data_IF_899555483521
#
_entry.id   IF_899555483521
#
_cell.length_a   1.000
_cell.length_b   1.000
_cell.length_c   1.000
_cell.angle_alpha   90.00
_cell.angle_beta   90.00
_cell.angle_gamma   90.00
#
_symmetry.space_group_name_H-M   'P 1'
#
loop_
_entity.id
_entity.type
_entity.pdbx_description
1 polymer ?
#
# COMPACT_ATOMS: atom_id res chain seq x y z
N UNK A 1 -12.99 11.34 19.94
CA UNK A 1 -13.80 10.45 20.32
C UNK A 1 -12.52 9.42 21.12
N UNK A 2 -13.48 8.99 22.65
CA UNK A 2 -12.23 8.04 23.47
C UNK A 2 -12.65 6.81 22.72
N UNK A 3 -11.49 6.31 22.73
CA UNK A 3 -11.70 4.55 22.47
C UNK A 3 -11.05 4.04 23.72
N UNK A 4 -11.93 2.46 24.11
CA UNK A 4 -11.54 1.94 24.99
C UNK A 4 -11.12 0.78 24.96
N UNK A 5 -10.38 -0.20 25.53
CA UNK A 5 -9.73 -1.81 25.50
C UNK A 5 -10.91 -2.02 26.26
N UNK A 6 -11.80 -3.14 25.94
CA UNK A 6 -12.55 -3.86 27.22
C UNK A 6 -11.68 -5.14 27.59
N UNK A 7 -11.11 -5.62 29.15
CA UNK A 7 -10.88 -6.65 29.54
C UNK A 7 -11.96 -7.47 30.34
N UNK A 8 -11.75 -8.61 30.59
CA UNK A 8 -12.35 -9.27 31.71
C UNK A 8 -12.94 -8.75 33.08
N UNK A 9 -11.77 -7.81 33.27
CA UNK A 9 -11.50 -7.54 34.59
C UNK A 9 -11.96 -5.67 34.45
N UNK A 10 -11.54 -5.07 33.41
CA UNK A 10 -12.04 -3.47 33.39
C UNK A 10 -12.19 -3.19 32.20
N UNK A 11 -12.59 -2.18 32.10
CA UNK A 11 -12.47 -1.19 30.98
C UNK A 11 -11.13 -0.06 30.79
N UNK A 12 -10.26 0.13 30.24
CA UNK A 12 -8.60 0.75 30.14
C UNK A 12 -9.30 1.59 29.04
N UNK A 13 -8.96 2.72 29.28
CA UNK A 13 -9.02 4.08 28.19
C UNK A 13 -7.72 3.67 27.09
N UNK A 14 -7.80 4.28 25.89
CA UNK A 14 -6.72 3.67 25.00
C UNK A 14 -6.10 5.42 24.92
N UNK A 15 -5.01 5.80 24.96
CA UNK A 15 -4.07 6.83 24.83
C UNK A 15 -4.45 7.38 23.41
N UNK A 16 -5.13 8.62 22.85
CA UNK A 16 -4.52 9.27 21.51
C UNK A 16 -3.05 9.39 21.83
N UNK A 17 -2.47 8.89 20.16
CA UNK A 17 -1.74 9.13 19.55
C UNK A 17 -1.51 10.32 18.87
N UNK A 18 -0.53 10.81 18.27
CA UNK A 18 0.07 11.14 16.47
C UNK A 18 1.10 10.49 16.03
N UNK A 19 1.14 10.06 14.67
CA UNK A 19 2.18 9.32 13.92
C UNK A 19 3.61 10.28 14.17
N UNK A 20 3.38 11.53 14.16
CA UNK A 20 4.82 12.35 14.50
C UNK A 20 5.02 12.48 16.08
N UNK A 21 4.01 11.93 17.06
CA UNK A 21 4.59 11.54 18.59
C UNK A 21 5.37 10.44 18.31
N UNK A 22 4.79 9.10 17.69
CA UNK A 22 5.34 8.35 17.76
C UNK A 22 6.48 8.08 16.45
N UNK A 23 7.11 9.07 15.92
CA UNK A 23 8.18 9.37 14.92
C UNK A 23 8.20 8.74 13.71
N UNK A 24 7.32 8.02 13.57
CA UNK A 24 6.56 7.84 12.38
C UNK A 24 6.58 8.46 11.20
N UNK A 25 6.86 7.95 9.78
CA UNK A 25 6.67 8.47 8.72
C UNK A 25 6.07 7.99 7.51
N UNK A 26 4.81 8.74 6.41
CA UNK A 26 4.09 7.43 5.58
C UNK A 26 4.68 7.01 5.03
N UNK A 27 5.82 7.17 4.41
CA UNK A 27 5.76 6.04 3.36
C UNK A 27 7.16 5.17 3.93
N UNK A 28 8.30 5.50 5.09
CA UNK A 28 9.33 4.62 5.38
C UNK A 28 8.27 3.23 6.59
N UNK A 29 7.34 4.19 7.43
CA UNK A 29 7.26 3.45 8.22
C UNK A 29 5.43 2.93 8.10
N UNK A 30 4.56 3.87 7.74
CA UNK A 30 2.87 3.30 7.66
C UNK A 30 2.96 2.69 6.82
N UNK A 31 3.65 3.05 4.88
CA UNK A 31 3.51 2.28 4.13
C UNK A 31 3.73 0.84 4.61
N UNK A 32 5.27 0.59 5.09
CA UNK A 32 5.54 -0.91 4.97
C UNK A 32 5.04 -1.48 6.18
N UNK A 33 4.68 -0.97 7.17
CA UNK A 33 3.56 -1.71 8.25
C UNK A 33 2.44 -2.17 7.56
N UNK A 34 1.34 -1.54 7.02
CA UNK A 34 0.42 -2.03 6.40
C UNK A 34 0.31 -2.72 5.18
N UNK A 35 1.64 -2.38 4.23
CA UNK A 35 2.32 -3.75 3.71
C UNK A 35 2.28 -4.93 4.24
N UNK A 36 2.98 -5.29 5.18
CA UNK A 36 3.28 -6.36 5.98
C UNK A 36 2.07 -7.08 6.66
N UNK A 37 1.14 -6.05 7.06
CA UNK A 37 -0.26 -6.42 7.70
C UNK A 37 -1.74 -5.45 7.47
N UNK A 38 -1.69 -5.66 6.01
CA UNK A 38 -2.89 -5.51 5.34
C UNK A 38 -4.32 -5.99 5.71
N UNK A 39 -4.01 -7.47 6.26
CA UNK A 39 -5.01 -7.73 6.78
C UNK A 39 -5.64 -7.31 8.21
N UNK A 40 -4.89 -5.89 8.38
CA UNK A 40 -5.52 -4.91 9.42
C UNK A 40 -6.59 -4.06 8.88
N UNK A 41 -6.60 -4.00 7.33
CA UNK A 41 -7.41 -3.13 6.81
C UNK A 41 -8.89 -3.97 6.19
N UNK A 42 -8.39 -5.27 5.65
CA UNK A 42 -9.22 -6.28 4.71
C UNK A 42 -8.71 -7.38 4.40
N UNK A 43 -8.55 -8.26 5.63
CA UNK A 43 -8.32 -9.86 5.80
C UNK A 43 -8.38 -10.21 4.42
N UNK A 44 -9.02 -9.91 3.50
CA UNK A 44 -8.90 -10.90 1.95
C UNK A 44 -8.28 -9.80 1.24
N UNK A 45 -7.40 -9.25 1.41
CA UNK A 45 -6.54 -8.27 0.54
C UNK A 45 -5.33 -8.83 0.62
N UNK A 46 -4.44 -9.03 -0.69
CA UNK A 46 -2.93 -9.29 -0.99
C UNK A 46 -2.22 -8.33 -1.48
N UNK A 47 -1.28 -7.45 -0.99
CA UNK A 47 -0.54 -6.48 -1.59
C UNK A 47 0.06 -7.30 -2.60
N UNK A 48 -0.28 -6.60 -4.17
CA UNK A 48 0.42 -7.62 -5.20
C UNK A 48 1.84 -6.05 -5.79
N UNK A 49 1.79 -4.94 -5.18
CA UNK A 49 2.88 -3.92 -5.32
C UNK A 49 2.74 -3.00 -4.24
N UNK A 50 3.64 -2.02 -4.13
CA UNK A 50 4.32 -1.00 -3.63
C UNK A 50 4.71 0.04 -4.53
N UNK A 51 4.20 1.61 -4.15
CA UNK A 51 4.53 2.31 -5.28
C UNK A 51 4.33 2.26 -6.56
N UNK A 52 3.14 1.83 -6.76
CA UNK A 52 2.73 0.85 -8.32
C UNK A 52 2.56 2.03 -9.37
N UNK A 53 3.58 2.46 -10.29
CA UNK A 53 3.47 3.21 -10.96
C UNK A 53 3.68 2.87 -12.45
N UNK A 54 3.91 3.20 -13.84
CA UNK A 54 3.95 2.62 -14.94
C UNK A 54 3.26 3.38 -15.91
N UNK A 55 2.70 4.49 -15.57
CA UNK A 55 1.86 5.30 -16.33
C UNK A 55 2.90 6.13 -17.70
N UNK A 56 2.31 6.21 -18.63
CA UNK A 56 3.67 7.01 -19.61
C UNK A 56 3.83 8.20 -19.59
N UNK A 57 2.84 8.79 -18.84
CA UNK A 57 2.30 10.19 -19.09
C UNK A 57 2.12 10.71 -17.45
N UNK A 58 2.69 10.06 -16.28
CA UNK A 58 2.61 10.18 -15.07
C UNK A 58 3.62 9.50 -14.17
N UNK A 59 4.51 10.63 -13.06
CA UNK A 59 5.35 10.24 -12.22
C UNK A 59 4.58 9.62 -11.13
N UNK A 60 2.79 9.71 -11.14
CA UNK A 60 1.93 9.38 -9.77
C UNK A 60 2.95 7.96 -9.59
N UNK A 61 2.47 7.66 -8.08
CA UNK A 61 2.35 6.19 -7.76
C UNK A 61 1.18 6.00 -6.54
N UNK A 62 0.53 4.94 -6.87
CA UNK A 62 0.12 4.13 -5.68
C UNK A 62 0.69 3.15 -4.78
N UNK A 63 0.11 3.90 -3.53
CA UNK A 63 1.25 3.39 -2.09
C UNK A 63 1.33 2.04 -2.03
N UNK A 64 -0.02 1.73 -1.92
CA UNK A 64 -0.24 -0.35 -2.18
C UNK A 64 -1.23 -0.05 -3.10
N UNK A 65 -0.99 -0.93 -3.91
CA UNK A 65 -1.89 -1.79 -4.79
C UNK A 65 -2.09 -3.41 -4.53
N UNK A 66 -3.31 -3.59 -3.89
CA UNK A 66 -3.73 -5.04 -3.55
C UNK A 66 -5.01 -5.90 -4.81
N UNK A 67 -5.10 -7.01 -4.23
CA UNK A 67 -5.59 -7.61 -4.96
C UNK A 67 -6.83 -8.32 -4.00
N UNK A 68 -8.04 -8.38 -4.16
CA UNK A 68 -9.00 -9.11 -2.91
C UNK A 68 -9.37 -10.90 -3.86
N UNK A 69 -10.03 -11.32 -2.90
CA UNK A 69 -10.30 -12.95 -3.02
C UNK A 69 -11.14 -13.07 -4.44
N UNK A 70 -11.85 -11.80 -4.50
CA UNK A 70 -12.78 -11.57 -6.15
C UNK A 70 -12.36 -11.18 -7.02
N UNK A 71 -10.49 -11.30 -7.05
CA UNK A 71 -10.40 -10.81 -8.36
C UNK A 71 -10.15 -9.57 -8.47
N UNK A 72 -10.56 -8.60 -7.63
CA UNK A 72 -10.85 -7.06 -7.59
C UNK A 72 -9.95 -6.31 -7.42
N UNK A 73 -9.09 -5.45 -8.36
CA UNK A 73 -7.88 -4.34 -7.58
C UNK A 73 -8.84 -3.09 -6.55
N UNK A 74 -7.64 -3.15 -5.36
CA UNK A 74 -7.79 -2.54 -4.57
C UNK A 74 -6.93 -1.45 -4.30
N UNK A 75 -6.89 -0.16 -4.35
CA UNK A 75 -6.38 0.75 -3.90
C UNK A 75 -6.08 1.32 -2.66
N UNK A 76 -4.81 1.42 -2.37
CA UNK A 76 -4.56 2.21 -1.22
C UNK A 76 -4.25 3.32 -0.85
N UNK A 77 -4.31 4.43 -0.69
CA UNK A 77 -3.69 5.51 -0.61
C UNK A 77 -3.49 5.55 0.82
N UNK A 78 -2.21 6.37 1.40
CA UNK A 78 -2.05 6.48 2.84
C UNK A 78 -1.92 8.17 2.98
N UNK A 79 -2.56 8.53 4.18
CA UNK A 79 -2.22 9.88 4.48
C UNK A 79 -1.53 10.29 6.05
N UNK A 80 -1.22 11.13 6.62
CA UNK A 80 -0.40 10.96 7.77
C UNK A 80 -1.28 11.97 8.81
N UNK A 81 -1.74 12.83 7.85
CA UNK A 81 -2.27 14.07 8.51
C UNK A 81 -4.04 13.54 8.51
N UNK A 82 -5.13 14.83 9.02
CA UNK A 82 -6.31 14.75 8.91
C UNK A 82 -6.52 15.59 7.72
N UNK A 83 -5.59 16.49 7.58
CA UNK A 83 -6.08 17.41 6.51
C UNK A 83 -5.98 17.09 5.06
N UNK A 84 -5.93 15.55 4.82
CA UNK A 84 -6.16 14.55 3.63
C UNK A 84 -6.35 15.39 2.26
N UNK A 85 -6.47 16.69 2.19
CA UNK A 85 -6.49 17.22 0.91
C UNK A 85 -6.51 16.59 -0.11
N UNK A 86 -7.61 16.25 -0.81
CA UNK A 86 -7.99 15.61 -2.08
C UNK A 86 -7.47 14.10 -2.28
N UNK A 87 -7.24 13.10 -0.89
CA UNK A 87 -6.96 12.02 -0.58
C UNK A 87 -8.06 11.36 -1.36
N UNK A 88 -9.76 11.67 -1.61
CA UNK A 88 -10.70 10.91 -1.93
C UNK A 88 -10.17 11.08 -3.50
N UNK A 89 -10.04 12.15 -4.09
CA UNK A 89 -9.75 12.12 -5.52
C UNK A 89 -8.38 11.78 -6.17
N UNK A 90 -7.44 11.46 -5.38
CA UNK A 90 -6.25 10.34 -5.59
C UNK A 90 -7.17 9.07 -5.35
N UNK A 91 -7.98 8.70 -4.73
CA UNK A 91 -8.21 7.15 -4.77
C UNK A 91 -8.96 6.95 -5.74
N UNK A 92 -9.63 7.67 -6.30
CA UNK A 92 -11.04 7.77 -7.61
C UNK A 92 -9.50 7.81 -8.86
N UNK A 93 -9.03 8.89 -8.44
CA UNK A 93 -7.97 8.56 -10.22
C UNK A 93 -7.37 7.54 -10.30
N UNK A 94 -6.96 6.98 -9.34
CA UNK A 94 -6.01 5.67 -9.16
C UNK A 94 -6.92 4.45 -9.32
N UNK A 95 -8.23 4.49 -8.81
CA UNK A 95 -9.11 3.14 -9.26
C UNK A 95 -9.49 3.06 -10.84
N UNK A 96 -9.63 4.59 -11.01
CA UNK A 96 -9.66 4.45 -12.68
C UNK A 96 -8.63 4.14 -13.55
N UNK A 97 -7.15 4.68 -12.91
CA UNK A 97 -6.55 3.94 -13.88
C UNK A 97 -5.99 3.21 -13.99
N UNK A 98 -6.58 1.88 -13.12
CA UNK A 98 -6.14 0.43 -13.12
C UNK A 98 -7.24 -0.27 -13.37
N UNK A 99 -8.18 0.48 -13.55
CA UNK A 99 -9.52 -0.59 -13.76
C UNK A 99 -9.65 -0.73 -15.13
N UNK A 100 -8.46 -0.53 -16.35
CA UNK A 100 -8.54 -1.41 -17.58
C UNK A 100 -7.26 -2.21 -17.38
N UNK A 101 -6.31 -2.57 -16.22
CA UNK A 101 -5.35 -3.71 -15.61
C UNK A 101 -5.96 -5.04 -16.50
N UNK A 102 -5.47 -5.87 -17.02
CA UNK A 102 -5.40 -7.01 -17.32
C UNK A 102 -4.99 -7.83 -16.06
N UNK A 103 -5.35 -9.32 -16.02
CA UNK A 103 -5.29 -10.06 -15.27
C UNK A 103 -3.31 -10.32 -15.09
N UNK A 104 -3.01 -10.36 -16.34
CA UNK A 104 -1.40 -10.55 -16.92
C UNK A 104 -1.03 -9.05 -16.49
N UNK A 105 -1.38 -8.22 -16.33
CA UNK A 105 -0.55 -6.70 -15.53
C UNK A 105 -0.36 -7.08 -14.01
N UNK A 106 -1.29 -7.07 -13.62
CA UNK A 106 -1.55 -7.68 -12.08
C UNK A 106 -0.63 -8.80 -11.64
N UNK A 107 -0.84 -9.82 -12.30
CA UNK A 107 0.70 -10.92 -12.01
C UNK A 107 1.71 -10.84 -12.37
N UNK A 108 2.10 -9.69 -13.25
CA UNK A 108 3.28 -9.37 -13.56
C UNK A 108 3.93 -8.60 -12.78
N UNK A 109 2.73 -7.47 -12.11
CA UNK A 109 3.19 -6.87 -10.86
C UNK A 109 3.68 -7.42 -10.00
N UNK A 110 2.48 -8.09 -9.32
CA UNK A 110 2.82 -8.59 -8.50
C UNK A 110 4.42 -10.11 -8.22
N UNK A 111 4.89 -10.43 -9.37
CA UNK A 111 5.59 -11.30 -9.95
C UNK A 111 6.89 -10.40 -9.76
N UNK A 112 7.39 -9.54 -10.05
CA UNK A 112 8.16 -8.37 -10.21
C UNK A 112 8.27 -7.70 -8.67
N UNK A 113 7.00 -7.57 -7.88
CA UNK A 113 7.18 -7.19 -6.58
C UNK A 113 7.74 -7.69 -5.36
N UNK A 114 7.27 -9.61 -5.62
CA UNK A 114 8.00 -10.39 -4.58
C UNK A 114 9.10 -10.50 -5.03
N UNK A 115 9.52 -10.88 -6.56
CA UNK A 115 11.09 -10.91 -6.66
C UNK A 115 12.06 -9.46 -6.52
N UNK A 116 11.49 -8.74 -6.28
CA UNK A 116 12.49 -7.58 -5.54
C UNK A 116 12.64 -7.56 -4.19
N UNK A 117 11.35 -7.89 -3.61
CA UNK A 117 11.51 -8.63 -1.78
C UNK A 117 12.39 -9.39 -1.78
N UNK A 118 12.52 -10.57 -2.42
CA UNK A 118 13.21 -11.56 -2.26
C UNK A 118 14.66 -11.47 -2.61
N UNK A 119 15.50 -10.17 -3.01
CA UNK A 119 16.56 -9.57 -3.49
C UNK A 119 17.04 -10.06 -4.65
N UNK A 120 16.47 -11.07 -5.73
CA UNK A 120 16.56 -11.73 -6.91
C UNK A 120 16.96 -10.71 -8.26
N UNK A 121 15.80 -9.33 -8.14
CA UNK A 121 16.20 -8.90 -9.18
C UNK A 121 17.02 -8.16 -9.17
N UNK A 122 17.96 -7.95 -8.18
CA UNK A 122 19.08 -6.67 -7.71
C UNK A 122 20.45 -7.58 -8.82
N UNK A 123 20.40 -8.38 -8.93
CA UNK A 123 20.90 -9.40 -10.91
C UNK A 123 21.07 -8.69 -11.89
N UNK A 124 19.33 -8.67 -11.96
CA UNK A 124 19.04 -8.32 -13.94
C UNK A 124 19.44 -7.08 -14.17
N UNK A 125 19.73 -6.10 -13.39
CA UNK A 125 19.83 -4.74 -14.49
C UNK A 125 21.23 -4.69 -14.50
N UNK A 126 22.16 -5.33 -14.46
CA UNK A 126 23.30 -5.30 -14.48
C UNK A 126 23.94 -5.62 -15.91
N UNK A 127 23.35 -6.24 -16.42
CA UNK A 127 23.67 -6.85 -17.73
C UNK A 127 23.34 -6.44 -19.30
N UNK A 128 22.81 -5.31 -19.51
CA UNK A 128 22.21 -5.10 -20.74
C UNK A 128 22.65 -3.18 -20.83
N UNK A 129 23.82 -3.61 -20.97
CA UNK A 129 24.53 -2.16 -20.95
C UNK A 129 26.04 -2.39 -21.54
N UNK A 130 26.50 -3.43 -22.48
CA UNK A 130 27.71 -3.50 -23.06
C UNK A 130 26.75 -4.50 -24.33
N UNK A 131 26.71 -3.49 -25.22
CA UNK A 131 27.21 -3.99 -26.84
C UNK A 131 26.91 -2.79 -27.54
#
# INVERSE_FOLDING_TARGET
MAVFEITQDRIVPLQPTSFSDQGLRERGDLQRLLRDQVHIIDPDVLVVSEEFGGWEDSRRRIDLLGVDRKARLVVIELKRTDDGGHMELQAIRYAAMVSTMTFEKVVCAGSTYRACRRGIFARVNHRSSVA
#
